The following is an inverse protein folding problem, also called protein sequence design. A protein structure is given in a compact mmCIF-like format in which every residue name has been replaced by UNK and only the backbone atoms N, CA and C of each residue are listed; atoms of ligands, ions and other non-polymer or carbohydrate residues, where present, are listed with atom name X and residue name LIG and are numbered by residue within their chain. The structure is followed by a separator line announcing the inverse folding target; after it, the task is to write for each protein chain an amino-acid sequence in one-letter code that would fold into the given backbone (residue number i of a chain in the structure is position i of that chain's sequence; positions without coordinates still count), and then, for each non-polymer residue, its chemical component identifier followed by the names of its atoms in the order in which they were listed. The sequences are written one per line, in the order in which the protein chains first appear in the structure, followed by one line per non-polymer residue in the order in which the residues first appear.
data_IF_411820109520
#
_entry.id   IF_411820109520
#
_cell.length_a   1.000
_cell.length_b   1.000
_cell.length_c   1.000
_cell.angle_alpha   90.00
_cell.angle_beta   90.00
_cell.angle_gamma   90.00
#
_symmetry.space_group_name_H-M   'P 1'
#
loop_
_entity.id
_entity.type
_entity.pdbx_description
1 polymer ?
#
# COMPACT_ATOMS: atom_id res chain seq x y z
N UNK A 1 52.77 12.21 42.93
CA UNK A 1 51.84 13.03 42.04
C UNK A 1 50.94 11.77 41.38
N UNK A 2 49.47 12.26 42.05
CA UNK A 2 48.83 10.92 41.99
C UNK A 2 48.10 10.95 40.87
N UNK A 3 48.24 9.87 39.97
CA UNK A 3 47.58 9.31 39.11
C UNK A 3 46.33 8.86 39.13
N UNK A 4 44.84 9.34 39.00
CA UNK A 4 44.11 8.80 38.80
C UNK A 4 43.59 8.02 37.71
N UNK A 5 43.20 7.16 37.72
CA UNK A 5 42.74 5.89 36.76
C UNK A 5 41.35 6.09 36.99
N UNK A 6 40.53 6.59 36.16
CA UNK A 6 39.45 6.57 36.28
C UNK A 6 38.56 6.23 34.99
N UNK A 7 38.04 4.90 35.06
CA UNK A 7 37.36 4.37 33.62
C UNK A 7 36.25 5.89 32.92
N UNK A 8 36.21 6.89 33.85
CA UNK A 8 35.06 8.11 33.41
C UNK A 8 35.09 8.56 32.26
N UNK A 9 36.85 8.77 31.99
CA UNK A 9 37.42 9.65 30.87
C UNK A 9 37.74 8.86 30.16
N UNK A 10 37.88 7.74 29.21
CA UNK A 10 37.86 7.43 28.18
C UNK A 10 37.52 8.12 26.78
N UNK A 11 38.14 9.10 26.61
CA UNK A 11 37.92 9.99 25.18
C UNK A 11 38.17 8.47 24.73
N UNK A 12 36.71 8.01 24.13
CA UNK A 12 37.02 7.69 22.69
C UNK A 12 36.56 8.51 21.90
N UNK A 13 37.72 9.11 20.94
CA UNK A 13 36.80 9.74 20.07
C UNK A 13 36.20 8.91 19.64
N UNK A 14 35.13 9.02 19.74
CA UNK A 14 33.59 8.58 18.97
C UNK A 14 34.09 9.33 17.58
N UNK A 15 34.53 8.50 16.83
CA UNK A 15 34.49 8.53 15.30
C UNK A 15 33.19 8.59 14.97
N UNK A 16 32.34 9.88 14.83
CA UNK A 16 31.14 9.87 14.38
C UNK A 16 30.71 8.51 13.55
N UNK A 17 29.75 8.22 13.58
CA UNK A 17 29.48 6.82 12.52
C UNK A 17 29.25 7.87 11.32
N UNK A 18 28.82 8.71 11.11
CA UNK A 18 28.88 9.88 9.86
C UNK A 18 30.21 9.97 9.52
N UNK A 19 31.20 10.33 10.22
CA UNK A 19 32.70 10.68 9.78
C UNK A 19 33.44 9.20 8.97
N UNK A 20 32.66 8.15 9.60
CA UNK A 20 32.72 6.55 8.77
C UNK A 20 32.21 6.25 7.87
N UNK A 21 30.75 6.84 7.49
CA UNK A 21 30.59 6.51 6.47
C UNK A 21 30.38 7.37 5.34
N UNK A 22 30.91 8.63 5.69
CA UNK A 22 31.42 9.65 4.34
C UNK A 22 32.67 9.31 4.03
N UNK A 23 33.63 8.62 5.02
CA UNK A 23 34.61 8.03 4.67
C UNK A 23 34.46 7.03 3.65
N UNK A 24 33.88 6.07 4.08
CA UNK A 24 33.20 4.61 2.81
C UNK A 24 32.62 5.40 1.85
N UNK A 25 32.13 5.78 1.51
CA UNK A 25 31.33 6.87 0.62
C UNK A 25 32.22 6.73 -0.79
N UNK A 26 33.22 8.18 -0.19
CA UNK A 26 34.61 8.77 -0.63
C UNK A 26 35.39 7.48 -1.61
N UNK A 27 35.37 6.66 -0.26
CA UNK A 27 36.33 5.37 -1.13
C UNK A 27 35.63 5.07 -2.11
N UNK A 28 34.59 4.52 -2.21
CA UNK A 28 33.61 3.80 -3.26
C UNK A 28 33.39 4.44 -4.45
N UNK A 29 33.24 5.72 -4.44
CA UNK A 29 33.13 6.65 -5.11
C UNK A 29 34.41 6.79 -6.33
N UNK A 30 35.23 6.88 -5.44
CA UNK A 30 36.75 6.96 -6.68
C UNK A 30 36.72 5.29 -6.87
N UNK A 31 36.46 4.61 -6.37
CA UNK A 31 36.24 3.23 -6.85
C UNK A 31 35.52 3.19 -7.86
N UNK A 32 34.67 3.89 -7.78
CA UNK A 32 33.59 3.24 -9.00
C UNK A 32 33.75 4.60 -10.55
N UNK A 33 34.46 5.70 -10.25
CA UNK A 33 35.19 6.20 -11.07
C UNK A 33 36.54 6.09 -11.78
N UNK A 34 37.45 5.11 -10.82
CA UNK A 34 38.49 4.20 -11.43
C UNK A 34 37.84 3.14 -12.47
N UNK A 35 36.82 2.78 -11.62
CA UNK A 35 36.52 1.51 -12.75
C UNK A 35 35.51 1.74 -14.23
N UNK A 36 35.08 2.97 -14.11
CA UNK A 36 34.56 3.70 -15.18
C UNK A 36 35.44 3.91 -16.37
N UNK A 37 36.33 4.45 -15.66
CA UNK A 37 37.77 5.01 -16.71
C UNK A 37 38.29 3.59 -16.94
N UNK A 38 38.51 2.95 -15.91
CA UNK A 38 39.27 2.02 -17.02
C UNK A 38 38.57 0.72 -18.14
N UNK A 39 37.12 0.82 -17.99
CA UNK A 39 36.37 0.09 -18.63
C UNK A 39 36.27 1.45 -19.88
N UNK A 40 36.22 2.96 -19.67
CA UNK A 40 36.36 3.48 -20.91
C UNK A 40 37.54 3.23 -21.85
N UNK A 41 38.88 3.80 -20.95
CA UNK A 41 39.86 3.06 -21.79
C UNK A 41 39.76 1.62 -22.22
N UNK A 42 39.06 0.63 -21.83
CA UNK A 42 39.20 -0.70 -22.74
C UNK A 42 38.17 -0.81 -23.41
N UNK A 43 37.27 0.39 -23.89
CA UNK A 43 37.00 0.60 -24.79
C UNK A 43 37.59 1.42 -26.05
N UNK A 44 37.53 2.18 -25.50
CA UNK A 44 39.16 3.19 -26.21
C UNK A 44 40.03 2.53 -27.48
N UNK A 45 39.55 1.56 -27.86
CA UNK A 45 40.98 0.84 -29.29
C UNK A 45 40.51 2.24 -30.40
N UNK A 46 41.70 2.79 -30.33
CA UNK A 46 42.43 3.36 -31.79
C UNK A 46 42.30 4.99 -32.33
N UNK A 47 41.08 5.83 -32.03
CA UNK A 47 41.01 7.29 -32.81
C UNK A 47 40.35 8.36 -32.15
N UNK A 48 39.48 8.39 -30.85
CA UNK A 48 39.20 9.19 -29.76
C UNK A 48 40.37 9.75 -28.85
N UNK A 49 40.90 11.09 -28.96
CA UNK A 49 41.10 11.73 -28.36
C UNK A 49 40.28 12.28 -27.35
N UNK A 50 39.56 11.63 -26.39
CA UNK A 50 39.05 12.41 -25.52
C UNK A 50 39.34 13.14 -24.39
N UNK A 51 38.93 14.16 -24.13
CA UNK A 51 39.57 15.54 -22.80
C UNK A 51 39.38 14.95 -21.74
N UNK A 52 39.02 13.50 -21.65
CA UNK A 52 39.03 12.84 -19.94
C UNK A 52 40.53 11.88 -19.85
N UNK A 53 41.58 12.29 -19.46
CA UNK A 53 42.53 11.90 -19.23
C UNK A 53 43.02 11.43 -17.69
N UNK A 54 42.18 11.84 -17.11
CA UNK A 54 42.48 10.63 -15.81
C UNK A 54 41.39 10.71 -15.22
N UNK A 55 41.23 9.36 -13.83
CA UNK A 55 40.19 9.29 -13.53
C UNK A 55 39.83 10.80 -12.72
N UNK A 56 40.11 11.70 -11.88
CA UNK A 56 39.63 12.82 -11.71
C UNK A 56 38.85 13.82 -12.51
N UNK A 57 38.92 13.57 -13.57
CA UNK A 57 38.30 14.37 -14.20
C UNK A 57 36.71 14.19 -14.77
N UNK A 58 36.85 12.84 -14.36
CA UNK A 58 35.11 12.14 -14.33
C UNK A 58 34.38 12.50 -12.82
N UNK A 59 35.02 12.65 -11.55
CA UNK A 59 35.22 13.00 -10.54
C UNK A 59 34.55 14.69 -10.42
N UNK A 60 35.15 15.28 -11.34
CA UNK A 60 34.96 17.27 -11.47
C UNK A 60 33.60 17.27 -12.43
N UNK A 61 33.50 16.30 -13.61
CA UNK A 61 32.68 16.41 -14.80
C UNK A 61 31.42 16.15 -14.09
N UNK A 62 31.32 15.00 -13.26
CA UNK A 62 29.94 14.87 -12.97
C UNK A 62 29.65 15.53 -11.36
N UNK A 63 30.46 16.70 -10.86
CA UNK A 63 30.46 17.34 -9.69
C UNK A 63 30.33 16.17 -8.29
N UNK A 64 30.41 14.82 -8.54
CA UNK A 64 30.17 14.13 -7.82
C UNK A 64 31.02 13.99 -6.02
N UNK A 65 30.58 15.68 -5.81
CA UNK A 65 30.50 15.68 -4.45
C UNK A 65 29.63 15.42 -3.51
N UNK A 66 29.78 14.44 -2.55
CA UNK A 66 28.39 13.99 -1.79
C UNK A 66 27.86 14.84 -1.39
N UNK A 67 26.56 15.30 -1.69
CA UNK A 67 26.07 16.07 -0.86
C UNK A 67 25.38 15.75 0.34
N UNK A 68 25.71 16.07 1.40
CA UNK A 68 25.41 15.44 2.77
C UNK A 68 23.80 16.01 2.97
N UNK A 69 23.33 16.78 2.35
CA UNK A 69 21.76 16.78 1.93
C UNK A 69 21.18 15.37 1.02
N UNK A 70 21.70 14.90 0.43
CA UNK A 70 20.67 13.87 -0.30
C UNK A 70 20.84 12.15 0.50
N UNK A 71 22.11 12.46 1.01
CA UNK A 71 22.23 11.28 2.03
C UNK A 71 21.43 11.00 3.51
N UNK A 72 21.12 12.25 4.00
CA UNK A 72 20.52 12.70 5.30
C UNK A 72 18.60 12.20 5.10
N UNK A 73 18.41 12.28 3.77
CA UNK A 73 17.08 12.24 3.98
C UNK A 73 16.23 11.00 3.42
N UNK A 74 17.47 9.83 3.56
CA UNK A 74 17.06 8.16 3.28
C UNK A 74 17.75 7.87 4.39
N UNK A 75 17.52 8.05 5.91
CA UNK A 75 17.09 7.04 6.69
C UNK A 75 16.12 5.82 6.51
N UNK A 76 16.33 5.16 5.60
CA UNK A 76 15.48 4.18 5.04
C UNK A 76 15.92 3.11 6.17
N UNK A 77 15.26 2.64 7.23
CA UNK A 77 14.73 1.38 7.91
C UNK A 77 13.78 0.53 7.40
N UNK A 78 14.81 -0.26 6.18
CA UNK A 78 13.42 -0.66 5.38
C UNK A 78 13.20 -2.22 5.97
N UNK A 79 12.47 -2.34 6.94
CA UNK A 79 11.28 -3.29 7.10
C UNK A 79 11.00 -4.22 6.35
N UNK A 80 11.72 -4.49 5.21
CA UNK A 80 11.52 -4.43 3.91
C UNK A 80 10.39 -6.33 3.83
N UNK A 81 9.40 -5.79 3.84
CA UNK A 81 8.22 -6.95 3.67
C UNK A 81 9.05 -7.63 2.42
N UNK A 82 9.09 -9.15 2.78
CA UNK A 82 10.25 -9.96 1.67
C UNK A 82 8.95 -10.68 1.09
N UNK A 83 8.52 -9.91 -0.19
CA UNK A 83 7.52 -9.85 -1.15
C UNK A 83 8.17 -9.43 -2.50
N UNK A 84 6.96 -10.33 -3.50
CA UNK A 84 7.40 -9.80 -5.21
C UNK A 84 6.34 -9.45 -5.76
N UNK A 85 6.62 -8.66 -6.99
CA UNK A 85 5.05 -8.51 -7.43
C UNK A 85 4.35 -9.75 -7.85
N UNK A 86 3.16 -9.02 -8.03
CA UNK A 86 2.43 -10.79 -8.19
C UNK A 86 2.11 -11.20 -9.19
N UNK A 87 2.82 -10.46 -10.57
CA UNK A 87 2.96 -11.04 -12.12
C UNK A 87 4.43 -12.00 -11.84
N UNK A 88 5.31 -11.54 -10.90
CA UNK A 88 6.01 -12.49 -11.00
C UNK A 88 5.79 -13.81 -10.03
N UNK A 89 5.02 -13.15 -8.85
CA UNK A 89 4.39 -14.50 -8.11
C UNK A 89 3.57 -15.76 -8.38
N UNK A 90 2.51 -15.03 -10.06
CA UNK A 90 2.24 -15.81 -10.88
C UNK A 90 2.79 -16.62 -11.47
N UNK A 91 3.78 -15.76 -11.93
CA UNK A 91 4.51 -16.85 -12.98
C UNK A 91 5.44 -17.83 -12.29
N UNK A 92 5.86 -17.77 -11.43
CA UNK A 92 6.75 -18.54 -10.79
C UNK A 92 5.83 -20.05 -9.80
N UNK A 93 4.71 -19.48 -10.08
CA UNK A 93 3.93 -20.18 -9.26
C UNK A 93 3.72 -19.94 -7.34
N UNK A 94 4.51 -19.53 -6.79
CA UNK A 94 4.38 -18.79 -5.87
C UNK A 94 3.43 -17.51 -5.30
N UNK A 95 2.49 -17.91 -5.45
CA UNK A 95 1.44 -16.50 -5.33
C UNK A 95 1.49 -16.24 -3.64
N UNK A 96 1.94 -16.76 -2.25
CA UNK A 96 2.09 -16.65 -1.54
C UNK A 96 2.80 -15.44 -1.53
N UNK A 97 4.14 -15.43 -1.80
CA UNK A 97 5.10 -14.52 -1.57
C UNK A 97 4.87 -12.85 -2.81
N UNK A 98 3.40 -12.73 -3.38
CA UNK A 98 2.82 -11.71 -3.86
C UNK A 98 2.68 -10.36 -2.90
N UNK A 99 3.11 -9.44 -2.84
CA UNK A 99 3.17 -8.42 -1.89
C UNK A 99 1.45 -8.11 -1.17
N UNK A 100 0.83 -8.42 -2.33
CA UNK A 100 -0.56 -8.57 -1.50
C UNK A 100 -1.10 -9.39 -0.42
N UNK A 101 -0.61 -10.37 -0.90
CA UNK A 101 -0.70 -11.87 0.50
C UNK A 101 -0.07 -11.66 1.31
N UNK A 102 1.41 -11.24 1.28
CA UNK A 102 1.83 -11.00 2.40
C UNK A 102 1.61 -9.14 2.68
N UNK A 103 1.16 -8.73 2.27
CA UNK A 103 0.79 -7.51 3.32
C UNK A 103 -0.70 -8.13 4.60
N UNK A 104 -1.80 -8.79 3.61
CA UNK A 104 -3.08 -9.07 4.06
C UNK A 104 -2.55 -9.86 5.43
N UNK A 105 -1.57 -10.52 5.61
CA UNK A 105 -0.79 -11.70 6.40
C UNK A 105 -0.33 -11.21 7.95
N UNK A 106 0.50 -9.64 7.06
CA UNK A 106 0.92 -9.11 8.35
C UNK A 106 -0.02 -8.07 9.07
N UNK A 107 -0.62 -7.85 8.11
CA UNK A 107 -2.28 -7.09 8.93
C UNK A 107 -2.94 -8.15 10.04
N UNK A 108 -3.09 -9.57 9.66
CA UNK A 108 -3.24 -10.21 10.59
C UNK A 108 -2.75 -10.48 11.30
N UNK A 109 -1.63 -10.63 11.31
CA UNK A 109 -0.68 -11.17 12.83
C UNK A 109 -0.52 -9.53 13.78
N UNK A 110 -0.60 -8.60 12.89
CA UNK A 110 -0.65 -7.33 13.99
C UNK A 110 -1.90 -7.03 14.60
N UNK A 111 -3.12 -7.59 14.11
CA UNK A 111 -4.43 -7.64 14.95
C UNK A 111 -4.45 -8.56 15.76
N UNK A 112 -3.72 -9.50 15.59
CA UNK A 112 -3.15 -10.69 16.38
C UNK A 112 -2.55 -10.21 17.46
N UNK A 113 -1.61 -10.09 17.43
CA UNK A 113 -0.69 -9.31 18.48
C UNK A 113 -1.22 -8.18 18.86
N UNK A 114 -2.43 -7.17 18.75
CA UNK A 114 -2.89 -6.32 19.25
C UNK A 114 -4.25 -7.01 20.27
N UNK A 115 -4.43 -7.83 19.82
CA UNK A 115 -5.90 -8.66 20.69
C UNK A 115 -5.58 -9.69 21.46
N UNK A 116 -4.39 -9.83 21.47
CA UNK A 116 -3.71 -11.07 22.00
C UNK A 116 -3.19 -10.71 23.80
N UNK A 117 -3.31 -10.96 24.64
CA UNK A 117 -3.44 -10.85 26.29
C UNK A 117 -1.79 -10.04 26.60
N UNK A 118 -2.30 -9.20 27.71
CA UNK A 118 -1.03 -8.89 28.05
C UNK A 118 0.14 -9.79 28.76
N UNK A 119 1.05 -10.58 28.18
CA UNK A 119 1.60 -11.47 29.22
C UNK A 119 2.74 -10.96 30.12
N UNK A 120 1.93 -10.04 31.31
CA UNK A 120 3.08 -9.67 32.31
C UNK A 120 3.30 -10.18 33.21
N UNK A 121 3.07 -11.30 34.06
CA UNK A 121 3.26 -12.80 34.75
C UNK A 121 3.72 -14.03 34.60
N UNK A 122 4.35 -14.36 35.22
CA UNK A 122 4.72 -16.28 34.72
C UNK A 122 5.09 -16.78 36.09
N UNK A 123 4.84 -17.86 36.37
CA UNK A 123 5.08 -18.84 37.66
C UNK A 123 4.94 -17.57 38.86
N UNK A 124 3.61 -16.75 38.62
CA UNK A 124 3.33 -15.81 40.02
C UNK A 124 4.41 -14.97 40.68
N UNK A 125 5.52 -14.64 39.82
CA UNK A 125 6.24 -12.72 39.49
C UNK A 125 6.28 -12.70 38.30
N UNK A 126 6.41 -11.06 38.65
CA UNK A 126 6.25 -10.49 36.95
C UNK A 126 7.51 -10.63 36.26
N UNK A 127 7.20 -10.41 34.77
CA UNK A 127 8.46 -10.79 34.29
C UNK A 127 9.60 -9.49 33.92
N UNK A 128 10.54 -9.44 33.70
CA UNK A 128 11.80 -8.62 33.02
C UNK A 128 10.52 -8.04 32.24
N UNK A 129 11.11 -6.90 31.97
CA UNK A 129 10.52 -5.51 30.64
C UNK A 129 10.70 -6.09 29.43
N UNK A 130 11.78 -6.72 29.04
CA UNK A 130 12.79 -7.50 27.82
C UNK A 130 11.86 -8.80 27.01
N UNK A 131 10.87 -8.92 28.23
CA UNK A 131 10.00 -10.59 28.13
C UNK A 131 8.57 -10.39 28.41
N UNK A 132 8.07 -9.23 28.96
CA UNK A 132 6.56 -8.63 28.64
C UNK A 132 6.00 -8.17 27.11
N UNK A 133 4.95 -9.33 26.98
CA UNK A 133 4.66 -8.71 25.97
C UNK A 133 2.83 -7.70 26.09
N UNK A 134 3.67 -6.20 25.42
CA UNK A 134 2.82 -5.31 25.69
C UNK A 134 1.68 -4.86 24.59
N UNK A 135 0.34 -5.49 24.61
CA UNK A 135 0.08 -5.16 23.32
C UNK A 135 0.35 -4.02 22.56
N UNK A 136 0.22 -3.57 21.26
CA UNK A 136 0.31 -2.37 20.85
C UNK A 136 -1.17 -1.48 20.46
N UNK A 137 -1.21 -0.81 21.08
CA UNK A 137 -2.70 -0.16 21.04
C UNK A 137 -3.14 0.93 19.75
N UNK A 138 -3.04 0.37 18.22
CA UNK A 138 -3.26 0.86 17.53
C UNK A 138 -4.02 1.19 16.65
N UNK A 139 -5.38 0.44 17.39
CA UNK A 139 -6.19 0.03 16.50
C UNK A 139 -6.53 -0.29 14.97
N UNK A 140 -5.48 -1.61 14.91
CA UNK A 140 -4.86 -1.33 13.56
C UNK A 140 -6.31 -2.64 12.73
N UNK A 141 -7.39 -3.03 12.87
CA UNK A 141 -8.52 -3.77 12.88
C UNK A 141 -9.07 -2.54 12.10
N UNK A 142 -9.68 -1.60 13.07
CA UNK A 142 -10.48 -0.31 12.28
C UNK A 142 -10.12 0.51 10.77
N UNK A 143 -8.68 0.57 11.14
CA UNK A 143 -7.77 1.31 10.16
C UNK A 143 -7.79 0.72 9.20
N UNK A 144 -7.78 -0.71 9.12
CA UNK A 144 -7.48 -1.46 7.92
C UNK A 144 -8.45 -2.00 7.34
N UNK A 145 -10.04 -2.28 7.95
CA UNK A 145 -10.81 -2.36 7.64
C UNK A 145 -11.73 -0.99 8.00
N UNK A 146 -11.45 -0.16 7.07
CA UNK A 146 -12.30 0.92 7.72
C UNK A 146 -13.98 0.92 6.37
N UNK A 147 -14.13 -0.35 5.30
CA UNK A 147 -14.91 -0.20 4.76
C UNK A 147 -15.84 -1.17 5.45
N UNK A 148 -16.73 -0.53 5.79
CA UNK A 148 -17.78 -1.22 6.59
C UNK A 148 -19.47 -1.57 5.84
N UNK A 149 -19.14 -2.54 5.30
CA UNK A 149 -20.40 -2.81 4.11
C UNK A 149 -21.73 -3.11 4.60
N UNK A 150 -22.39 -2.32 4.34
CA UNK A 150 -23.80 -2.09 5.63
C UNK A 150 -24.55 -3.82 5.44
N UNK A 151 -25.02 -4.40 5.98
CA UNK A 151 -25.21 -5.65 5.53
C UNK A 151 -26.03 -6.07 4.96
N UNK A 152 -26.75 -4.81 4.56
CA UNK A 152 -28.23 -5.04 3.45
C UNK A 152 -27.15 -5.39 2.21
N UNK A 153 -25.86 -4.56 1.31
CA UNK A 153 -25.30 -4.90 0.97
C UNK A 153 -24.44 -6.25 0.52
N UNK A 154 -24.07 -6.71 2.13
CA UNK A 154 -23.16 -7.84 2.05
C UNK A 154 -24.42 -9.05 2.13
N UNK A 155 -25.38 -9.32 2.38
CA UNK A 155 -26.36 -9.70 2.00
C UNK A 155 -26.97 -10.04 0.56
N UNK A 156 -26.70 -8.63 0.01
CA UNK A 156 -27.67 -8.67 -1.16
C UNK A 156 -28.82 -8.59 -1.12
N UNK A 157 -29.49 -8.22 -0.03
CA UNK A 157 -30.83 -8.41 0.04
C UNK A 157 -31.69 -6.76 -0.25
N UNK A 158 -31.19 -5.78 -0.18
CA UNK A 158 -31.53 -4.70 -1.39
C UNK A 158 -31.84 -5.34 -3.14
N UNK A 159 -30.90 -5.79 -3.26
CA UNK A 159 -30.88 -6.22 -4.67
C UNK A 159 -32.22 -7.32 -4.61
N UNK A 160 -32.07 -8.24 -3.90
CA UNK A 160 -33.09 -9.50 -4.18
C UNK A 160 -34.09 -8.96 -4.02
N UNK A 161 -35.12 -8.27 -2.68
CA UNK A 161 -36.45 -7.33 -2.45
C UNK A 161 -36.74 -6.92 -3.89
N UNK A 162 -35.82 -6.29 -4.09
CA UNK A 162 -36.18 -5.32 -5.69
C UNK A 162 -36.89 -6.47 -6.68
N UNK A 163 -36.00 -7.79 -6.79
CA UNK A 163 -36.15 -8.35 -8.21
C UNK A 163 -37.17 -9.67 -7.97
N UNK A 164 -37.41 -9.97 -6.57
CA UNK A 164 -38.67 -10.92 -6.45
C UNK A 164 -40.05 -11.09 -6.74
N UNK A 165 -40.31 -9.70 -7.91
CA UNK A 165 -41.52 -9.61 -8.27
C UNK A 165 -41.67 -10.04 -9.63
N UNK A 166 -40.23 -10.57 -10.37
CA UNK A 166 -40.01 -10.78 -11.37
C UNK A 166 -40.58 -12.49 -12.14
N UNK A 167 -40.87 -12.42 -12.86
CA UNK A 167 -41.46 -13.62 -13.79
C UNK A 167 -40.35 -14.88 -13.53
N UNK A 168 -39.10 -14.31 -13.55
CA UNK A 168 -37.33 -14.99 -13.89
C UNK A 168 -37.27 -15.28 -12.76
N UNK A 169 -36.77 -15.05 -11.68
CA UNK A 169 -36.66 -14.73 -9.94
C UNK A 169 -37.65 -15.88 -10.14
N UNK A 170 -39.01 -15.85 -9.67
CA UNK A 170 -39.84 -16.86 -9.31
C UNK A 170 -39.77 -18.43 -10.13
N UNK A 171 -39.56 -18.14 -11.34
CA UNK A 171 -39.11 -19.50 -12.23
C UNK A 171 -37.99 -20.33 -11.61
N UNK A 172 -36.75 -19.31 -11.40
CA UNK A 172 -35.75 -19.58 -10.95
C UNK A 172 -36.00 -20.42 -8.86
N UNK A 173 -36.93 -19.74 -8.44
CA UNK A 173 -36.85 -20.48 -7.45
C UNK A 173 -37.62 -21.82 -6.96
N UNK A 174 -38.90 -21.99 -8.13
CA UNK A 174 -39.19 -23.04 -8.47
C UNK A 174 -38.52 -24.41 -8.82
N UNK A 175 -37.10 -24.18 -10.00
CA UNK A 175 -36.13 -24.59 -10.18
C UNK A 175 -35.47 -24.87 -8.79
N UNK A 176 -35.01 -24.33 -8.21
CA UNK A 176 -34.27 -24.58 -7.01
C UNK A 176 -34.71 -25.72 -6.59
N UNK A 177 -36.40 -25.49 -5.88
CA UNK A 177 -36.99 -26.35 -5.17
C UNK A 177 -37.01 -27.95 -5.50
N UNK A 178 -36.81 -27.90 -6.68
CA UNK A 178 -36.86 -29.33 -7.53
C UNK A 178 -35.20 -29.85 -7.43
N UNK A 179 -34.34 -29.12 -6.92
CA UNK A 179 -32.60 -29.37 -6.97
C UNK A 179 -32.30 -29.18 -5.33
N UNK A 180 -32.79 -29.77 -4.26
CA UNK A 180 -32.45 -29.77 -2.99
C UNK A 180 -30.58 -29.58 -2.74
N UNK A 181 -30.24 -30.50 -3.51
CA UNK A 181 -28.54 -30.66 -4.04
C UNK A 181 -27.75 -28.73 -3.58
N UNK A 182 -28.70 -27.85 -3.81
CA UNK A 182 -28.12 -26.75 -3.90
C UNK A 182 -29.00 -25.86 -3.18
N UNK A 183 -27.78 -24.76 -2.33
CA UNK A 183 -28.63 -23.79 -1.44
C UNK A 183 -29.12 -22.98 -1.72
N UNK A 184 -30.25 -23.11 -1.38
CA UNK A 184 -31.25 -21.95 -1.84
C UNK A 184 -30.67 -20.60 -0.92
N UNK A 185 -30.71 -19.87 -1.54
CA UNK A 185 -30.40 -18.18 -1.33
C UNK A 185 -31.38 -17.90 -0.04
N UNK A 186 -31.45 -17.10 1.12
CA UNK A 186 -31.82 -16.97 2.45
C UNK A 186 -32.95 -16.02 1.94
N UNK A 187 -33.31 -15.24 0.85
CA UNK A 187 -33.89 -13.92 0.48
C UNK A 187 -34.78 -14.93 -0.03
N UNK A 188 -34.62 -16.11 -1.21
CA UNK A 188 -35.88 -16.58 -1.64
C UNK A 188 -36.76 -17.66 -0.72
N UNK A 189 -35.99 -18.06 0.48
CA UNK A 189 -36.79 -18.56 1.33
C UNK A 189 -38.57 -17.70 2.06
N UNK A 190 -37.55 -16.90 2.05
CA UNK A 190 -38.94 -15.60 2.37
C UNK A 190 -40.18 -15.58 1.35
N UNK A 191 -40.35 -16.00 0.03
CA UNK A 191 -41.08 -16.02 -0.91
C UNK A 191 -42.30 -16.94 -0.57
N UNK A 192 -42.80 -17.65 0.51
CA UNK A 192 -43.67 -18.79 0.83
C UNK A 192 -44.14 -17.66 1.75
N UNK A 193 -43.96 -16.49 2.23
CA UNK A 193 -44.75 -15.81 3.48
C UNK A 193 -45.68 -14.60 2.59
N UNK A 194 -47.04 -14.77 2.21
CA UNK A 194 -47.27 -13.56 1.21
C UNK A 194 -47.89 -12.49 2.61
N UNK A 195 -46.43 -11.71 2.27
CA UNK A 195 -46.28 -10.38 3.05
C UNK A 195 -46.08 -9.46 2.62
N UNK A 196 -47.00 -8.35 2.42
CA UNK A 196 -46.81 -6.78 1.84
C UNK A 196 -46.33 -6.41 1.26
N UNK A 197 -47.32 -5.90 -0.63
CA UNK A 197 -46.54 -4.87 -1.15
C UNK A 197 -46.22 -3.95 -0.36
N UNK A 198 -44.75 -3.37 -0.82
CA UNK A 198 -44.08 -2.41 0.03
C UNK A 198 -43.83 -1.72 -1.68
N UNK A 199 -43.89 -0.42 -1.37
CA UNK A 199 -44.06 0.36 -2.71
C UNK A 199 -42.17 0.72 -2.89
N UNK A 200 -42.25 0.75 -4.29
CA UNK A 200 -40.73 0.86 -4.79
C UNK A 200 -40.69 1.91 -4.22
N UNK A 201 -38.91 1.71 -4.22
CA UNK A 201 -38.78 2.17 -3.03
C UNK A 201 -37.91 3.68 -3.51
N UNK A 202 -38.36 4.77 -3.01
CA UNK A 202 -38.18 6.12 -3.70
C UNK A 202 -36.86 6.61 -2.98
N UNK A 203 -35.57 6.22 -3.11
CA UNK A 203 -34.54 7.28 -2.44
C UNK A 203 -34.55 8.17 -1.65
N UNK A 204 -34.50 8.65 -0.34
CA UNK A 204 -34.59 9.35 0.36
C UNK A 204 -33.46 10.51 -0.26
N UNK A 205 -34.09 11.72 -0.86
CA UNK A 205 -33.14 12.98 -1.62
C UNK A 205 -31.98 13.08 -0.64
N UNK A 206 -32.06 12.61 0.91
CA UNK A 206 -31.58 13.28 1.89
C UNK A 206 -29.74 13.43 1.37
N UNK A 207 -29.38 12.61 0.70
CA UNK A 207 -27.96 12.51 0.53
C UNK A 207 -27.69 13.33 -0.97
N UNK A 208 -28.13 13.71 -1.34
CA UNK A 208 -27.78 15.18 -2.06
C UNK A 208 -27.80 15.99 -1.20
N UNK A 209 -26.26 16.37 -1.36
CA UNK A 209 -25.73 17.55 -0.80
C UNK A 209 -26.54 19.39 -1.58
N UNK A 210 -27.39 19.56 -0.82
CA UNK A 210 -28.04 20.68 -1.61
C UNK A 210 -27.09 21.57 -2.11
N UNK A 211 -26.59 22.00 -3.24
CA UNK A 211 -25.86 23.10 -3.65
C UNK A 211 -26.98 24.03 -4.57
N UNK A 212 -27.14 25.41 -3.47
CA UNK A 212 -28.41 25.65 -3.85
C UNK A 212 -27.64 27.00 -5.32
N UNK A 213 -29.48 26.51 -5.85
CA UNK A 213 -29.34 26.76 -7.52
C UNK A 213 -30.48 26.19 -8.40
N UNK A 214 -31.37 27.35 -8.66
CA UNK A 214 -32.65 27.09 -9.69
C UNK A 214 -33.24 25.21 -10.14
N UNK A 215 -34.47 25.59 -10.22
CA UNK A 215 -35.50 24.89 -10.80
C UNK A 215 -34.81 24.73 -12.99
N UNK A 216 -35.05 23.40 -13.31
CA UNK A 216 -35.81 23.30 -14.46
C UNK A 216 -35.21 22.16 -14.84
N UNK A 217 -36.45 21.28 -14.74
CA UNK A 217 -36.61 19.62 -15.34
C UNK A 217 -35.99 20.14 -17.10
N UNK A 218 -35.04 19.97 -17.03
CA UNK A 218 -34.61 19.28 -18.79
C UNK A 218 -33.43 18.36 -18.79
N UNK A 219 -33.21 17.05 -18.84
CA UNK A 219 -32.45 15.82 -19.92
C UNK A 219 -31.57 15.11 -18.76
N UNK A 220 -32.02 14.18 -18.61
CA UNK A 220 -30.67 12.86 -18.58
C UNK A 220 -29.60 13.37 -18.96
N UNK A 221 -28.81 13.77 -18.42
CA UNK A 221 -27.35 13.50 -19.02
C UNK A 221 -26.65 13.56 -17.74
N UNK A 222 -26.43 11.63 -17.95
CA UNK A 222 -25.00 11.49 -17.16
C UNK A 222 -23.99 12.42 -16.74
N UNK A 223 -23.72 12.74 -15.30
CA UNK A 223 -22.59 13.29 -15.42
C UNK A 223 -21.13 13.18 -16.10
N UNK A 224 -20.93 14.08 -17.06
CA UNK A 224 -19.91 13.85 -17.34
C UNK A 224 -19.21 13.99 -16.76
N UNK A 225 -17.55 13.47 -16.16
CA UNK A 225 -16.97 13.59 -15.33
C UNK A 225 -16.31 14.83 -15.60
N UNK A 226 -15.41 15.84 -15.12
CA UNK A 226 -14.85 16.87 -15.46
C UNK A 226 -13.34 16.69 -15.85
N UNK A 227 -13.11 15.40 -15.92
CA UNK A 227 -11.89 14.98 -16.20
C UNK A 227 -11.83 14.61 -17.49
N UNK A 228 -13.17 14.39 -18.04
CA UNK A 228 -13.17 14.27 -19.33
C UNK A 228 -13.40 15.26 -20.47
N UNK A 229 -13.52 16.06 -20.05
CA UNK A 229 -13.78 17.76 -20.58
C UNK A 229 -12.56 18.37 -20.55
N UNK A 230 -11.66 18.01 -19.83
CA UNK A 230 -10.26 18.03 -19.86
C UNK A 230 -9.57 17.93 -20.88
N UNK A 231 -9.73 16.20 -20.97
CA UNK A 231 -9.22 15.40 -21.93
C UNK A 231 -9.37 15.52 -23.54
N UNK A 232 -10.67 16.30 -23.87
CA UNK A 232 -11.41 16.43 -24.87
C UNK A 232 -10.71 17.51 -25.30
N UNK A 233 -10.57 19.08 -24.27
CA UNK A 233 -9.59 20.22 -24.65
C UNK A 233 -8.09 19.68 -24.84
N UNK A 234 -7.53 18.92 -24.15
CA UNK A 234 -5.87 18.71 -24.55
C UNK A 234 -5.64 17.60 -25.84
N UNK A 235 -6.43 16.96 -26.46
CA UNK A 235 -6.84 16.46 -27.35
C UNK A 235 -6.95 17.51 -28.68
N UNK A 236 -8.02 18.41 -28.39
CA UNK A 236 -8.26 19.50 -29.56
C UNK A 236 -7.22 19.99 -29.79
N UNK A 237 -6.28 20.51 -28.71
CA UNK A 237 -5.34 21.41 -29.26
C UNK A 237 -3.99 20.75 -29.61
N UNK A 238 -3.87 19.37 -29.31
CA UNK A 238 -2.50 18.29 -29.52
C UNK A 238 -3.16 18.05 -31.29
N UNK A 239 -4.19 18.26 -31.80
CA UNK A 239 -4.82 17.92 -32.78
C UNK A 239 -5.18 19.02 -34.33
N UNK A 240 -4.79 19.96 -33.25
CA UNK A 240 -4.80 21.60 -34.40
C UNK A 240 -3.67 22.47 -34.48
N UNK A 241 -2.31 21.65 -33.79
CA UNK A 241 -0.85 22.15 -33.89
C UNK A 241 -0.58 21.65 -35.26
#
# INVERSE_FOLDING_TARGET
MIKWNSKYKQKTFEVSASDEFSKRAEILTKKIAKEFFDWWVDLGNVEFKSEIKRPEDIEDLFQVWFDEHASRGLVLDPKILPCVLQSIADFVGVKKASCPKVLKRQIAFDIHAETSPLHSKAFGTCLPQHMKHIPPKNNTKEIWHCVKIPQDLRSMSCVWDDIQHLTSTKAFHVWLQKRPHLAMPPFLKSLEDPGEKKLPFVVPSDYVVKLKGSSSAQELALPISDFSLELKEVLSKLLNE
#
